data_IF_081999503054
#
_entry.id   IF_081999503054
#
_cell.length_a   1.000
_cell.length_b   1.000
_cell.length_c   1.000
_cell.angle_alpha   90.00
_cell.angle_beta   90.00
_cell.angle_gamma   90.00
#
_symmetry.space_group_name_H-M   'P 1'
#
loop_
_entity.id
_entity.type
_entity.pdbx_description
1 polymer ?
#
# COMPACT_ATOMS: atom_id res chain seq x y z
N UNK A 1 -20.91 -1.26 -5.85
CA UNK A 1 -19.69 -2.54 -5.60
C UNK A 1 -18.94 -1.64 -4.90
N UNK A 2 -17.89 -2.34 -4.11
CA UNK A 2 -16.97 -1.45 -3.03
C UNK A 2 -15.83 -1.55 -4.11
N UNK A 3 -15.31 -0.06 -4.06
CA UNK A 3 -14.14 0.23 -4.63
C UNK A 3 -12.35 -0.88 -4.64
N UNK A 4 -12.61 -1.76 -3.78
CA UNK A 4 -11.56 -2.27 -2.91
C UNK A 4 -11.03 -3.50 -3.99
N UNK A 5 -11.79 -3.91 -5.45
CA UNK A 5 -11.36 -4.57 -6.31
C UNK A 5 -10.27 -4.06 -7.70
N UNK A 6 -10.25 -2.75 -7.49
CA UNK A 6 -9.83 -1.79 -8.77
C UNK A 6 -8.10 -2.26 -8.41
N UNK A 7 -8.04 -2.62 -7.13
CA UNK A 7 -6.00 -3.04 -6.78
C UNK A 7 -5.94 -4.54 -5.94
N UNK A 8 -4.85 -4.30 -5.65
CA UNK A 8 -4.43 -5.24 -4.89
C UNK A 8 -4.32 -7.28 -5.44
N UNK A 9 -3.53 -7.76 -5.01
CA UNK A 9 -3.15 -8.94 -5.49
C UNK A 9 -4.62 -10.22 -5.08
N UNK A 10 -5.32 -9.95 -3.96
CA UNK A 10 -6.46 -10.37 -3.83
C UNK A 10 -7.88 -10.77 -5.04
N UNK A 11 -7.89 -9.04 -5.36
CA UNK A 11 -8.89 -9.37 -6.33
C UNK A 11 -8.43 -9.62 -8.29
N UNK A 12 -7.12 -9.97 -8.04
CA UNK A 12 -6.47 -10.27 -9.61
C UNK A 12 -7.80 -10.56 -10.04
N UNK A 13 -8.18 -12.15 -9.61
CA UNK A 13 -8.90 -13.30 -10.33
C UNK A 13 -10.31 -12.70 -10.88
N UNK A 14 -10.96 -11.80 -9.63
CA UNK A 14 -11.82 -10.72 -10.38
C UNK A 14 -11.88 -9.95 -11.44
N UNK A 15 -10.58 -9.51 -11.28
CA UNK A 15 -10.37 -8.28 -12.49
C UNK A 15 -10.35 -9.24 -13.61
N UNK A 16 -9.42 -10.07 -13.80
CA UNK A 16 -9.32 -11.16 -15.31
C UNK A 16 -10.95 -11.47 -15.83
N UNK A 17 -11.28 -12.19 -14.60
CA UNK A 17 -12.62 -12.49 -15.26
C UNK A 17 -13.24 -11.36 -15.83
N UNK A 18 -13.50 -10.45 -14.75
CA UNK A 18 -14.59 -9.01 -15.63
C UNK A 18 -13.86 -8.68 -16.79
N UNK A 19 -12.19 -7.96 -17.02
CA UNK A 19 -12.33 -8.17 -18.28
C UNK A 19 -11.62 -8.71 -19.29
N UNK A 20 -12.21 -10.41 -19.36
CA UNK A 20 -12.37 -11.50 -20.23
C UNK A 20 -14.04 -11.27 -20.68
N UNK A 21 -14.74 -11.00 -19.71
CA UNK A 21 -16.03 -10.72 -20.11
C UNK A 21 -16.84 -9.93 -20.32
N UNK A 22 -16.02 -8.68 -20.10
CA UNK A 22 -16.60 -7.34 -20.84
C UNK A 22 -15.65 -6.25 -21.00
N UNK A 23 -16.09 -5.20 -21.94
CA UNK A 23 -15.15 -3.67 -21.60
C UNK A 23 -15.48 -2.85 -20.75
N UNK A 24 -15.00 -2.43 -19.31
CA UNK A 24 -15.26 -1.10 -18.71
C UNK A 24 -15.48 -0.31 -19.80
N UNK A 25 -16.53 1.05 -19.70
CA UNK A 25 -17.21 1.90 -20.39
C UNK A 25 -17.22 3.26 -19.29
N UNK A 26 -17.58 3.06 -18.18
CA UNK A 26 -17.82 4.25 -16.71
C UNK A 26 -17.64 3.67 -15.98
N UNK A 27 -17.42 4.18 -14.78
CA UNK A 27 -17.08 4.35 -13.57
C UNK A 27 -17.70 5.62 -12.93
N UNK A 28 -18.57 5.34 -11.78
CA UNK A 28 -19.02 6.56 -10.78
C UNK A 28 -18.38 6.23 -9.24
N UNK A 29 -18.11 7.27 -9.20
CA UNK A 29 -17.06 7.34 -7.79
C UNK A 29 -17.53 8.24 -7.08
N UNK A 30 -18.21 7.70 -5.59
CA UNK A 30 -18.38 8.37 -4.72
C UNK A 30 -17.80 8.61 -3.19
N UNK A 31 -17.45 10.11 -3.97
CA UNK A 31 -16.13 10.86 -2.70
C UNK A 31 -16.22 10.54 -1.16
N UNK A 32 -17.13 10.25 -1.13
CA UNK A 32 -17.91 10.25 0.95
C UNK A 32 -17.81 8.67 0.70
N UNK A 33 -17.52 8.45 1.86
CA UNK A 33 -17.27 6.76 2.10
C UNK A 33 -18.77 6.52 3.58
N UNK A 34 -18.74 7.73 3.89
CA UNK A 34 -19.60 7.69 5.10
C UNK A 34 -21.69 8.07 4.02
N UNK A 35 -21.73 8.87 3.70
CA UNK A 35 -22.59 9.74 3.09
C UNK A 35 -23.51 8.31 2.41
N UNK A 36 -22.59 7.44 1.39
CA UNK A 36 -23.65 6.47 0.67
C UNK A 36 -24.40 5.78 1.44
N UNK A 37 -23.93 5.20 2.82
CA UNK A 37 -24.95 4.27 3.72
C UNK A 37 -24.74 4.56 5.19
N UNK A 38 -25.44 6.11 5.13
CA UNK A 38 -24.86 6.25 6.27
C UNK A 38 -25.90 6.33 7.63
N UNK A 39 -27.18 5.71 6.94
CA UNK A 39 -28.17 5.12 7.95
C UNK A 39 -27.55 3.42 8.62
N UNK A 40 -27.38 3.04 7.79
CA UNK A 40 -26.33 1.46 8.36
C UNK A 40 -24.73 1.71 9.04
N UNK A 41 -24.64 3.20 8.90
CA UNK A 41 -23.01 3.25 9.69
C UNK A 41 -21.84 2.17 9.01
N UNK A 42 -21.86 2.51 8.11
CA UNK A 42 -21.02 1.68 7.37
C UNK A 42 -20.20 2.67 6.39
N UNK A 43 -18.70 2.56 7.07
CA UNK A 43 -17.65 3.35 5.74
C UNK A 43 -16.99 3.02 4.86
N UNK A 44 -17.83 3.04 3.69
CA UNK A 44 -17.43 2.30 2.63
C UNK A 44 -17.19 3.18 1.22
N UNK A 45 -15.74 2.96 0.65
CA UNK A 45 -16.30 3.40 -0.72
C UNK A 45 -16.59 2.72 -1.75
N UNK A 46 -17.35 2.97 -2.50
CA UNK A 46 -18.33 2.61 -3.30
C UNK A 46 -18.40 2.89 -4.68
N UNK A 47 -18.47 2.57 -5.75
CA UNK A 47 -18.41 3.13 -7.16
C UNK A 47 -19.74 2.21 -7.71
N UNK A 48 -20.09 2.80 -9.08
CA UNK A 48 -20.83 1.98 -9.98
C UNK A 48 -19.92 1.91 -11.07
N UNK A 49 -20.14 0.71 -12.06
CA UNK A 49 -19.62 0.03 -13.15
C UNK A 49 -20.57 -0.31 -14.26
N UNK A 50 -19.98 0.38 -15.63
CA UNK A 50 -20.96 0.22 -16.62
C UNK A 50 -19.62 -0.69 -17.38
N UNK A 51 -20.38 -1.85 -18.15
CA UNK A 51 -19.57 -3.09 -18.77
C UNK A 51 -20.54 -2.66 -20.02
N UNK A 52 -19.40 -3.14 -20.88
CA UNK A 52 -20.49 -3.58 -22.61
C UNK A 52 -19.32 -4.72 -22.89
N UNK A 53 -20.38 -5.94 -23.36
CA UNK A 53 -20.27 -7.08 -23.47
C UNK A 53 -19.17 -7.34 -24.82
N UNK A 54 -19.18 -6.38 -25.83
CA UNK A 54 -19.14 -6.29 -26.90
C UNK A 54 -17.81 -5.14 -27.45
N UNK A 55 -17.78 -4.20 -26.38
CA UNK A 55 -17.59 -2.39 -26.58
C UNK A 55 -15.83 -2.73 -26.97
N UNK A 56 -15.85 -1.39 -28.08
CA UNK A 56 -13.94 -1.33 -27.79
C UNK A 56 -13.40 -0.67 -26.67
N UNK A 57 -12.19 -0.98 -26.55
CA UNK A 57 -11.63 -0.55 -25.48
C UNK A 57 -10.71 0.83 -26.05
N UNK A 58 -11.73 1.74 -26.26
CA UNK A 58 -10.96 3.36 -26.31
C UNK A 58 -11.15 4.11 -25.48
N UNK A 59 -11.60 4.60 -24.57
CA UNK A 59 -11.95 4.82 -23.38
C UNK A 59 -13.08 4.54 -22.29
N UNK A 60 -12.75 5.00 -21.41
CA UNK A 60 -13.47 5.01 -20.10
C UNK A 60 -14.17 6.44 -19.29
N UNK A 61 -15.35 6.59 -19.31
CA UNK A 61 -16.00 8.18 -18.73
C UNK A 61 -16.03 7.53 -17.14
N UNK A 62 -15.35 8.19 -16.43
CA UNK A 62 -15.35 8.50 -15.13
C UNK A 62 -16.22 9.92 -14.52
N UNK A 63 -17.32 9.68 -13.77
CA UNK A 63 -17.98 10.72 -13.32
C UNK A 63 -17.80 10.52 -11.30
N UNK A 64 -18.18 11.67 -10.99
CA UNK A 64 -17.63 11.24 -9.74
C UNK A 64 -19.30 12.50 -8.87
N UNK A 65 -19.64 11.79 -7.37
CA UNK A 65 -20.13 12.62 -6.96
C UNK A 65 -19.48 12.66 -5.24
N UNK A 66 -20.34 13.53 -4.74
CA UNK A 66 -19.68 13.40 -3.18
C UNK A 66 -21.36 12.47 -2.10
N UNK A 67 -22.22 12.42 -3.06
CA UNK A 67 -22.67 10.89 -2.18
C UNK A 67 -23.89 9.93 -3.55
N UNK A 68 -24.31 9.67 -2.85
CA UNK A 68 -25.77 8.91 -3.59
C UNK A 68 -27.12 10.03 -3.73
N UNK A 69 -27.07 11.05 -3.15
CA UNK A 69 -28.24 12.36 -3.15
C UNK A 69 -27.59 13.71 -3.77
N UNK A 70 -26.50 13.51 -4.24
CA UNK A 70 -26.07 15.03 -5.31
C UNK A 70 -25.26 14.49 -6.51
N UNK A 71 -26.32 14.31 -7.38
CA UNK A 71 -26.45 13.83 -8.86
C UNK A 71 -26.53 15.12 -9.25
N UNK A 72 -26.85 16.37 -9.00
CA UNK A 72 -26.70 17.74 -9.82
C UNK A 72 -25.45 18.08 -10.39
N UNK A 73 -24.37 17.74 -8.99
CA UNK A 73 -23.55 18.52 -8.98
C UNK A 73 -21.98 17.15 -9.68
N UNK A 74 -22.31 16.44 -10.67
CA UNK A 74 -21.61 15.49 -11.03
C UNK A 74 -20.10 16.41 -11.93
N UNK A 75 -19.12 15.96 -11.87
CA UNK A 75 -17.83 15.69 -12.43
C UNK A 75 -17.86 14.77 -13.09
N UNK A 76 -16.93 15.20 -14.50
CA UNK A 76 -17.11 13.80 -15.17
C UNK A 76 -15.64 14.09 -16.06
N UNK A 77 -14.94 13.44 -16.98
CA UNK A 77 -13.69 13.23 -17.47
C UNK A 77 -13.67 12.16 -17.94
N UNK A 78 -13.06 12.10 -19.13
CA UNK A 78 -12.97 10.73 -20.47
C UNK A 78 -11.66 10.84 -20.40
N UNK A 79 -11.02 9.13 -20.18
CA UNK A 79 -9.44 8.85 -20.11
C UNK A 79 -9.31 8.10 -21.23
N UNK A 80 -8.49 7.94 -21.78
CA UNK A 80 -8.07 6.17 -22.72
C UNK A 80 -8.05 5.43 -21.66
N UNK A 81 -8.52 4.17 -22.10
CA UNK A 81 -8.82 2.62 -21.65
C UNK A 81 -7.56 2.19 -21.11
N UNK A 82 -6.20 2.27 -21.55
CA UNK A 82 -5.06 2.16 -21.18
C UNK A 82 -4.87 2.67 -20.09
N UNK A 83 -4.87 4.12 -19.81
CA UNK A 83 -4.19 4.98 -18.86
C UNK A 83 -4.91 4.15 -17.25
N UNK A 84 -6.39 4.01 -17.50
CA UNK A 84 -7.59 3.07 -16.63
C UNK A 84 -7.12 1.67 -16.03
N UNK A 85 -6.85 1.32 -17.07
CA UNK A 85 -6.41 -0.25 -17.11
C UNK A 85 -4.95 -0.67 -17.03
N UNK A 86 -4.54 -0.72 -16.49
CA UNK A 86 -2.73 -0.90 -16.25
C UNK A 86 -2.04 -2.23 -15.96
N UNK A 87 -0.98 -2.65 -16.70
CA UNK A 87 -0.73 -3.47 -16.49
C UNK A 87 -0.91 -5.20 -16.43
N UNK A 88 -0.61 -6.29 -16.51
CA UNK A 88 -0.90 -7.88 -16.71
C UNK A 88 -2.22 -8.23 -15.15
N UNK A 89 -1.84 -7.06 -13.97
CA UNK A 89 -2.76 -7.49 -13.15
C UNK A 89 -3.87 -6.97 -13.56
N UNK A 90 -4.16 -5.86 -14.27
CA UNK A 90 -5.33 -5.04 -14.91
C UNK A 90 -5.79 -4.41 -13.80
N UNK A 91 -4.39 -3.25 -13.22
CA UNK A 91 -5.17 -2.14 -12.08
C UNK A 91 -5.88 -1.13 -12.44
N UNK A 92 -7.03 -1.14 -11.72
CA UNK A 92 -7.98 0.08 -12.38
C UNK A 92 -7.75 1.55 -11.70
N UNK A 93 -7.20 2.58 -12.37
CA UNK A 93 -6.92 3.65 -11.85
C UNK A 93 -7.99 4.43 -11.94
N UNK A 94 -8.44 5.16 -10.65
CA UNK A 94 -9.85 6.06 -10.35
C UNK A 94 -9.20 7.48 -10.72
N UNK A 95 -9.43 8.04 -11.35
CA UNK A 95 -8.32 9.42 -11.86
C UNK A 95 -9.95 10.38 -12.01
N UNK A 96 -10.01 11.48 -11.18
CA UNK A 96 -11.01 12.40 -11.36
C UNK A 96 -10.82 13.77 -11.80
N UNK A 97 -9.63 14.00 -12.14
CA UNK A 97 -9.10 15.49 -12.27
C UNK A 97 -7.94 15.29 -13.57
N UNK A 98 -7.66 16.31 -14.56
CA UNK A 98 -6.66 16.51 -15.27
C UNK A 98 -5.47 16.13 -15.15
N UNK A 99 -4.92 17.16 -13.42
CA UNK A 99 -4.40 16.94 -12.78
C UNK A 99 -3.67 15.38 -11.91
N UNK A 100 -4.35 14.80 -11.70
CA UNK A 100 -4.23 13.38 -11.06
C UNK A 100 -3.83 12.53 -12.82
N UNK A 101 -4.31 12.49 -13.63
CA UNK A 101 -4.03 11.88 -15.07
C UNK A 101 -2.70 12.30 -15.39
N UNK A 102 -2.48 14.02 -15.72
CA UNK A 102 -0.87 14.14 -15.76
C UNK A 102 0.09 13.16 -14.90
N UNK A 103 -0.22 13.48 -13.35
CA UNK A 103 0.79 12.60 -12.89
C UNK A 103 0.43 11.06 -13.02
N UNK A 104 -0.59 10.53 -13.36
CA UNK A 104 -0.51 8.89 -14.09
C UNK A 104 0.39 8.41 -15.05
N UNK A 105 0.14 9.41 -15.95
CA UNK A 105 0.89 9.45 -17.21
C UNK A 105 2.58 9.55 -17.15
N UNK A 106 2.78 10.95 -16.82
CA UNK A 106 4.21 10.86 -16.11
C UNK A 106 5.08 9.38 -15.38
N UNK A 107 4.19 8.97 -14.26
CA UNK A 107 4.74 7.64 -13.77
C UNK A 107 4.57 6.51 -14.79
N UNK A 108 3.29 6.06 -15.74
CA UNK A 108 3.54 5.30 -16.73
C UNK A 108 4.74 5.50 -18.31
N UNK A 109 5.53 6.43 -17.98
CA UNK A 109 6.62 6.83 -18.75
C UNK A 109 8.28 6.33 -18.17
N UNK A 110 8.12 6.30 -16.45
CA UNK A 110 9.02 5.43 -16.18
C UNK A 110 9.11 4.21 -16.21
N UNK A 111 10.37 3.52 -16.88
CA UNK A 111 10.97 2.31 -17.29
C UNK A 111 11.07 1.49 -15.75
N UNK A 112 11.36 2.09 -14.92
CA UNK A 112 12.23 1.63 -13.77
C UNK A 112 11.42 1.22 -12.37
N UNK A 113 11.14 -0.09 -12.02
CA UNK A 113 10.45 -0.55 -11.13
C UNK A 113 11.15 -0.61 -9.89
N UNK A 114 10.52 -0.84 -8.17
CA UNK A 114 11.70 -1.57 -7.51
C UNK A 114 12.30 -3.01 -8.13
N UNK A 115 11.12 -3.84 -8.61
CA UNK A 115 11.77 -5.11 -9.20
C UNK A 115 12.89 -5.08 -10.01
N UNK A 116 12.91 -3.44 -11.19
CA UNK A 116 13.72 -3.94 -12.33
C UNK A 116 15.17 -3.21 -12.16
N UNK A 117 15.09 -2.49 -10.39
CA UNK A 117 16.42 -1.82 -9.73
C UNK A 117 16.96 -3.17 -8.84
N UNK A 118 16.38 -4.07 -8.64
CA UNK A 118 17.23 -5.11 -7.96
C UNK A 118 15.78 -5.12 -6.65
N UNK A 119 14.86 -4.39 -6.32
CA UNK A 119 14.29 -3.99 -4.96
C UNK A 119 13.41 -4.47 -4.82
N UNK A 120 12.86 -5.48 -3.87
CA UNK A 120 11.24 -5.55 -3.63
C UNK A 120 10.69 -5.09 -2.07
N UNK A 121 9.64 -4.74 -2.44
CA UNK A 121 8.76 -4.61 -1.04
C UNK A 121 8.03 -5.55 -0.49
N UNK A 122 8.17 -5.90 0.92
CA UNK A 122 7.32 -7.13 1.40
C UNK A 122 6.73 -6.46 2.60
N UNK A 123 5.38 -7.12 2.85
CA UNK A 123 4.51 -7.06 3.92
C UNK A 123 5.30 -7.49 4.70
N UNK A 124 5.01 -6.89 6.74
CA UNK A 124 5.69 -7.42 7.84
C UNK A 124 4.99 -9.21 8.12
N UNK A 125 5.77 -9.90 8.92
CA UNK A 125 5.94 -11.22 8.73
C UNK A 125 4.95 -11.50 9.95
N UNK A 126 4.88 -11.01 10.98
CA UNK A 126 3.95 -11.18 12.16
C UNK A 126 2.35 -10.34 12.27
N UNK A 127 1.93 -11.51 12.53
CA UNK A 127 0.35 -11.16 13.12
C UNK A 127 0.00 -11.33 14.28
N UNK A 128 -0.28 -10.20 14.81
CA UNK A 128 -0.56 -10.36 16.53
C UNK A 128 -1.44 -10.86 16.70
N UNK A 129 -2.65 -11.41 16.64
CA UNK A 129 -3.44 -12.06 17.01
C UNK A 129 -3.49 -13.66 16.96
N UNK A 130 -2.77 -14.36 15.82
CA UNK A 130 -1.82 -15.68 15.30
C UNK A 130 -0.58 -15.93 15.83
N UNK A 131 -0.05 -14.69 16.88
CA UNK A 131 1.63 -15.25 17.33
C UNK A 131 1.51 -14.68 19.04
N UNK A 132 -0.13 -14.03 19.20
CA UNK A 132 0.24 -13.87 20.73
C UNK A 132 1.08 -14.78 21.95
N UNK A 133 1.03 -16.30 21.49
CA UNK A 133 2.23 -16.92 22.28
C UNK A 133 3.78 -16.44 22.19
N UNK A 134 4.12 -15.97 20.84
CA UNK A 134 5.33 -15.41 21.07
C UNK A 134 5.71 -14.06 21.44
N UNK A 135 4.77 -13.14 21.92
CA UNK A 135 4.72 -12.21 21.67
C UNK A 135 5.32 -11.93 23.14
N UNK A 136 6.77 -10.75 23.79
CA UNK A 136 7.24 -10.02 24.68
C UNK A 136 6.84 -8.60 25.02
N UNK A 137 7.13 -8.35 26.03
CA UNK A 137 6.31 -7.36 26.98
C UNK A 137 8.15 -6.32 26.79
N UNK A 138 9.23 -7.33 27.07
CA UNK A 138 10.06 -7.03 27.30
C UNK A 138 11.70 -7.75 26.63
N UNK A 139 12.73 -7.52 26.64
CA UNK A 139 14.23 -8.13 26.58
C UNK A 139 14.07 -8.84 27.01
N UNK A 140 14.11 -10.38 26.65
CA UNK A 140 14.67 -11.56 27.44
C UNK A 140 15.40 -12.22 26.73
N UNK A 141 15.90 -13.49 27.47
CA UNK A 141 16.77 -14.31 26.98
C UNK A 141 15.95 -14.60 25.14
N UNK A 142 16.73 -14.63 23.92
CA UNK A 142 16.41 -15.33 23.01
C UNK A 142 14.76 -14.32 22.08
N UNK A 143 15.04 -13.27 22.83
CA UNK A 143 13.96 -12.29 22.02
C UNK A 143 14.62 -11.50 20.97
N UNK A 144 13.86 -11.18 19.79
CA UNK A 144 14.36 -10.22 19.12
C UNK A 144 13.14 -9.06 19.14
N UNK A 145 13.60 -7.52 18.37
CA UNK A 145 12.55 -7.09 18.18
C UNK A 145 11.73 -7.00 17.21
N UNK A 146 10.57 -6.89 17.57
CA UNK A 146 9.07 -6.59 16.62
C UNK A 146 9.17 -5.40 16.35
N UNK A 147 9.02 -4.91 15.20
CA UNK A 147 8.59 -3.60 14.63
C UNK A 147 7.36 -3.59 14.30
N UNK A 148 7.15 -2.40 14.64
CA UNK A 148 5.50 -1.74 14.36
C UNK A 148 5.54 -0.34 14.13
N UNK A 149 4.26 0.04 13.00
CA UNK A 149 3.96 1.52 12.46
C UNK A 149 4.61 2.30 13.73
N UNK A 150 4.48 2.32 14.98
CA UNK A 150 4.83 3.72 16.18
C UNK A 150 6.19 3.39 16.31
N UNK A 151 7.17 2.52 15.64
CA UNK A 151 8.72 2.60 15.69
C UNK A 151 9.21 3.62 15.03
N UNK A 152 8.09 4.03 13.57
CA UNK A 152 8.67 5.18 12.67
C UNK A 152 8.58 6.19 13.57
N UNK A 153 9.19 7.28 13.60
CA UNK A 153 9.18 8.42 14.29
C UNK A 153 9.73 9.54 13.48
N UNK A 154 9.44 10.52 12.87
CA UNK A 154 10.78 11.55 12.68
C UNK A 154 11.37 10.75 11.06
N UNK A 155 10.84 9.83 10.36
CA UNK A 155 11.83 9.28 8.88
C UNK A 155 12.65 8.60 9.58
N UNK A 156 12.90 7.87 11.03
CA UNK A 156 13.58 7.01 11.70
C UNK A 156 13.11 5.39 12.62
N UNK A 157 13.48 4.47 12.80
CA UNK A 157 13.06 3.51 13.30
C UNK A 157 13.46 3.54 14.81
N UNK A 158 12.69 3.95 15.58
CA UNK A 158 13.30 4.09 17.22
C UNK A 158 12.84 2.91 17.72
N UNK A 159 13.39 2.10 18.34
CA UNK A 159 13.39 0.66 19.22
C UNK A 159 14.32 0.88 20.48
N UNK A 160 13.60 0.46 21.60
CA UNK A 160 11.91 0.45 21.98
C UNK A 160 11.17 1.29 21.91
N UNK A 161 10.14 1.36 21.69
CA UNK A 161 9.02 2.24 21.52
C UNK A 161 8.74 2.60 23.02
N UNK A 162 8.99 1.51 23.86
CA UNK A 162 7.57 1.33 25.07
C UNK A 162 6.22 1.06 25.14
N UNK A 163 6.06 0.42 24.21
CA UNK A 163 4.67 -0.61 23.87
C UNK A 163 5.18 -1.68 24.32
N UNK A 164 3.55 -2.27 24.71
CA UNK A 164 2.93 -3.93 24.90
C UNK A 164 3.77 -4.47 23.23
N UNK A 165 4.28 -5.54 23.53
CA UNK A 165 4.58 -6.94 22.72
C UNK A 165 5.67 -6.61 21.50
N UNK A 166 6.57 -5.38 22.36
CA UNK A 166 7.30 -4.82 21.06
C UNK A 166 8.59 -6.07 20.90
N UNK A 167 8.43 -7.28 21.24
CA UNK A 167 9.50 -8.14 21.08
C UNK A 167 8.78 -9.50 20.81
N UNK A 168 9.62 -10.40 20.08
CA UNK A 168 9.10 -11.60 19.74
C UNK A 168 10.31 -12.73 19.97
N UNK A 169 9.29 -14.04 21.23
CA UNK A 169 10.60 -15.31 21.11
C UNK A 169 10.16 -16.31 19.79
N UNK A 170 10.85 -16.82 18.89
CA UNK A 170 10.33 -17.84 18.57
C UNK A 170 11.26 -18.41 17.18
N UNK A 171 11.46 -19.58 17.23
CA UNK A 171 12.26 -20.52 16.19
C UNK A 171 11.73 -20.34 14.86
N UNK A 172 10.28 -20.18 14.85
CA UNK A 172 9.51 -19.80 13.25
C UNK A 172 9.77 -19.24 12.16
N UNK A 173 10.86 -19.52 11.49
CA UNK A 173 11.47 -19.00 10.24
C UNK A 173 10.82 -17.85 9.41
N UNK A 174 9.62 -18.24 9.45
CA UNK A 174 8.62 -17.33 8.65
C UNK A 174 7.95 -16.30 9.79
N UNK A 175 8.31 -16.13 10.98
CA UNK A 175 7.88 -14.94 11.57
C UNK A 175 9.26 -13.77 11.66
N UNK A 176 10.43 -14.28 11.43
CA UNK A 176 11.97 -13.71 11.76
C UNK A 176 12.38 -13.02 10.09
N UNK A 177 13.06 -12.44 10.39
CA UNK A 177 14.65 -11.71 9.33
C UNK A 177 15.77 -11.31 9.80
N UNK A 178 16.81 -11.31 8.94
CA UNK A 178 18.24 -11.02 8.96
C UNK A 178 18.06 -9.67 9.60
N UNK A 179 18.95 -8.98 10.68
CA UNK A 179 19.07 -8.02 10.78
C UNK A 179 19.89 -7.07 9.84
N UNK A 180 19.63 -6.68 8.86
CA UNK A 180 20.15 -6.18 7.91
C UNK A 180 19.23 -4.76 7.81
N UNK A 181 20.03 -3.75 7.06
CA UNK A 181 19.14 -2.42 6.17
C UNK A 181 18.30 -2.26 5.88
N UNK A 182 17.05 -1.34 5.92
CA UNK A 182 15.92 -1.61 5.73
C UNK A 182 15.73 -0.26 5.46
N UNK A 183 14.28 -0.05 4.26
CA UNK A 183 13.53 1.17 4.67
C UNK A 183 11.88 0.37 5.04
N UNK A 184 11.27 0.63 6.14
CA UNK A 184 10.45 0.31 7.02
C UNK A 184 9.34 1.24 6.54
N UNK A 185 8.24 0.97 5.95
CA UNK A 185 7.31 1.64 5.56
C UNK A 185 5.77 1.29 6.12
N UNK A 186 4.87 2.25 6.55
CA UNK A 186 3.29 2.06 7.30
C UNK A 186 2.47 1.35 6.53
N UNK A 187 2.20 0.46 6.39
CA UNK A 187 0.79 -0.31 5.15
C UNK A 187 0.25 0.76 4.84
N UNK A 188 -0.49 1.09 5.90
CA UNK A 188 -2.08 1.96 6.93
C UNK A 188 -1.51 3.24 6.81
N UNK A 189 -2.51 4.32 6.22
CA UNK A 189 -2.72 5.68 6.53
C UNK A 189 -3.65 6.12 6.44
N UNK A 190 -4.69 7.27 7.65
CA UNK A 190 -5.37 7.44 6.89
C UNK A 190 -5.83 8.58 6.19
N UNK A 191 -6.70 9.25 5.65
CA UNK A 191 -6.90 10.22 4.28
C UNK A 191 -6.55 11.66 5.37
N UNK A 192 -6.66 11.23 6.27
CA UNK A 192 -6.56 12.79 7.60
C UNK A 192 -4.71 13.00 7.16
N UNK A 193 -4.21 12.58 7.02
CA UNK A 193 -2.71 12.07 7.41
C UNK A 193 -1.82 13.28 6.43
N UNK A 194 -1.13 14.08 6.88
CA UNK A 194 -0.64 15.46 6.12
C UNK A 194 0.13 14.41 4.99
N UNK A 195 0.88 13.35 5.63
CA UNK A 195 1.45 12.35 4.39
C UNK A 195 1.10 11.18 4.20
N UNK A 196 0.81 10.56 3.45
CA UNK A 196 0.01 9.13 2.39
C UNK A 196 1.14 8.40 3.01
N UNK A 197 2.35 8.65 2.36
CA UNK A 197 3.44 7.73 2.40
C UNK A 197 4.14 8.03 3.26
N UNK A 198 4.68 6.99 4.64
CA UNK A 198 5.34 7.49 5.75
C UNK A 198 6.45 6.18 5.86
N UNK A 199 7.30 6.38 5.99
CA UNK A 199 8.62 5.83 6.21
C UNK A 199 9.69 5.51 7.11
N UNK A 200 10.41 4.76 7.64
CA UNK A 200 11.61 5.34 8.92
C UNK A 200 12.99 4.42 8.27
N UNK A 201 14.09 5.07 8.25
CA UNK A 201 15.12 4.32 7.87
C UNK A 201 15.61 3.42 8.82
N UNK A 202 15.79 1.62 8.70
CA UNK A 202 16.40 1.05 9.98
C UNK A 202 17.94 0.47 9.39
N UNK A 203 19.01 0.98 10.73
CA UNK A 203 20.16 0.22 9.57
C UNK A 203 20.31 -0.89 11.21
N UNK A 204 21.06 -1.66 10.75
CA UNK A 204 21.27 -2.75 11.83
C UNK A 204 22.07 -2.18 12.13
N UNK A 205 23.00 -1.35 11.88
CA UNK A 205 24.54 -0.86 12.90
C UNK A 205 23.93 -0.53 14.00
N UNK A 206 22.31 -0.34 13.99
CA UNK A 206 21.92 0.87 15.61
C UNK A 206 21.78 -0.37 16.54
N UNK A 207 21.56 -1.49 15.90
CA UNK A 207 21.04 -2.69 16.74
C UNK A 207 22.07 -4.12 16.80
N UNK A 208 23.47 -3.71 17.00
CA UNK A 208 24.29 -4.79 16.60
C UNK A 208 23.92 -6.20 17.63
N UNK A 209 23.47 -6.01 18.89
CA UNK A 209 22.67 -7.09 19.36
C UNK A 209 22.03 -8.13 18.90
N UNK A 210 21.86 -7.73 17.97
CA UNK A 210 20.41 -8.92 17.71
C UNK A 210 21.03 -9.23 16.23
N UNK A 211 20.82 -10.24 15.96
CA UNK A 211 20.49 -11.29 14.63
C UNK A 211 20.03 -11.59 13.78
N UNK A 212 18.70 -11.04 14.47
CA UNK A 212 17.55 -11.18 13.61
C UNK A 212 16.55 -9.97 13.82
N UNK A 213 15.37 -9.96 13.26
CA UNK A 213 14.27 -8.75 13.96
C UNK A 213 12.93 -9.83 13.12
N UNK A 214 11.94 -9.34 13.71
CA UNK A 214 11.10 -9.15 13.00
C UNK A 214 9.92 -8.14 12.77
N UNK A 215 8.71 -8.41 11.68
CA UNK A 215 8.11 -6.82 11.73
C UNK A 215 6.59 -7.33 11.53
N UNK A 216 5.71 -6.32 11.85
CA UNK A 216 4.50 -6.88 12.33
C UNK A 216 4.20 -6.78 10.81
N UNK A 217 2.59 -6.89 10.73
CA UNK A 217 1.96 -7.11 8.82
C UNK A 217 1.54 -5.61 8.85
N UNK A 218 1.32 -4.46 9.80
CA UNK A 218 1.19 -3.59 9.45
C UNK A 218 1.85 -1.92 9.09
N UNK A 219 3.69 -2.84 8.69
CA UNK A 219 4.37 -2.26 7.96
C UNK A 219 4.75 -3.25 7.18
N UNK A 220 5.28 -2.42 5.76
CA UNK A 220 6.05 -2.96 4.76
C UNK A 220 7.58 -2.79 5.05
N UNK A 221 8.45 -3.59 4.40
CA UNK A 221 9.40 -2.90 4.40
C UNK A 221 10.40 -3.28 2.84
N UNK A 222 11.45 -2.43 2.41
CA UNK A 222 12.06 -2.54 1.32
C UNK A 222 13.39 -3.24 1.38
N UNK A 223 13.80 -4.13 0.67
CA UNK A 223 15.27 -5.01 0.39
C UNK A 223 15.62 -5.15 -0.78
N UNK A 224 16.88 -5.08 -0.68
CA UNK A 224 17.25 -5.77 -1.99
C UNK A 224 16.89 -7.39 -2.38
N UNK A 225 16.81 -7.83 -3.60
CA UNK A 225 16.78 -8.96 -3.91
C UNK A 225 17.64 -9.46 -3.45
N UNK A 226 18.86 -10.15 -4.19
CA UNK A 226 19.84 -10.45 -4.12
C UNK A 226 21.20 -10.07 -3.22
N UNK A 227 21.13 -8.80 -2.74
CA UNK A 227 21.98 -7.85 -1.65
C UNK A 227 21.34 -7.17 -0.65
N UNK A 228 22.36 -7.00 0.34
CA UNK A 228 21.88 -5.95 0.88
C UNK A 228 22.47 -5.17 1.21
N UNK A 229 21.25 -3.89 1.46
CA UNK A 229 21.22 -2.46 1.26
C UNK A 229 22.27 -1.94 1.85
N UNK A 230 23.21 -0.92 1.61
CA UNK A 230 23.72 -0.51 2.28
C UNK A 230 23.10 0.97 2.83
N UNK A 231 23.81 1.92 3.73
CA UNK A 231 23.29 2.95 4.64
C UNK A 231 23.17 3.83 3.32
N UNK A 232 23.71 4.46 2.44
CA UNK A 232 23.27 5.61 1.57
C UNK A 232 21.96 5.16 0.45
N UNK A 233 22.06 3.79 0.34
CA UNK A 233 20.91 3.51 -0.49
C UNK A 233 19.63 3.66 0.23
N UNK A 234 19.68 2.83 1.50
CA UNK A 234 18.42 2.98 2.69
C UNK A 234 17.82 4.85 2.70
N UNK A 235 18.93 5.46 2.71
CA UNK A 235 18.41 7.09 2.94
C UNK A 235 18.13 7.36 1.25
N UNK A 236 18.51 7.16 0.43
CA UNK A 236 18.36 7.49 -0.72
C UNK A 236 17.15 7.24 -1.66
N UNK A 237 16.23 5.59 -0.67
CA UNK A 237 15.70 5.28 -1.10
C UNK A 237 14.21 6.30 -0.02
N UNK A 238 14.69 6.69 1.34
CA UNK A 238 14.07 7.81 2.24
C UNK A 238 13.39 9.00 1.52
N UNK A 239 14.75 9.51 0.77
CA UNK A 239 14.53 10.95 0.20
C UNK A 239 13.63 11.03 -0.98
N UNK A 240 13.95 9.43 -2.13
CA UNK A 240 12.71 9.39 -2.85
C UNK A 240 11.71 9.41 -2.44
N UNK A 241 11.14 8.60 -1.70
CA UNK A 241 9.91 8.11 -0.96
C UNK A 241 9.20 9.41 -0.09
N UNK A 242 10.02 10.42 -0.07
CA UNK A 242 9.80 11.07 0.59
C UNK A 242 9.60 12.56 -0.05
N UNK A 243 10.13 12.79 -1.50
CA UNK A 243 9.88 13.84 -2.25
C UNK A 243 8.34 13.56 -2.93
N UNK A 244 8.50 15.04 -3.30
CA UNK A 244 7.46 15.65 -3.75
C UNK A 244 6.76 15.33 -5.18
N UNK A 245 7.34 14.85 -5.90
CA UNK A 245 6.91 14.44 -6.91
C UNK A 245 6.18 13.82 -7.52
#
# INVERSE_FOLDING_TARGET
IPRSWTSGVYFQKFRDYLFETGTLKQIHLFVSRDKVFEKESVLQEIIIIKMDKSGKRDSVKITCSNSNSDFDNISSIEIPYSDIVVGPEKYVYLVTSDAELNVLQTFGRWENTLPSIGLKMRTGLTVDFRSREYLRNRAEKETVPLLYPQHIREGRVVFPAQREHEYISTEKKGLLQRNKNYLIVKRFTTKEEKRRFQCGIYLSSNFPEYNQISTQNKVNFIEGIDFDLNKEQVYGLYVLFNSTI
#
